data_IF_137746932334
#
_entry.id   IF_137746932334
#
_cell.length_a   1.000
_cell.length_b   1.000
_cell.length_c   1.000
_cell.angle_alpha   90.00
_cell.angle_beta   90.00
_cell.angle_gamma   90.00
#
_symmetry.space_group_name_H-M   'P 1'
#
loop_
_entity.id
_entity.type
_entity.pdbx_description
1 polymer ?
#
# COMPACT_ATOMS: atom_id res chain seq x y z
N UNK A 1 -8.67 5.09 8.89
CA UNK A 1 -8.82 3.97 8.96
C UNK A 1 -9.64 3.39 7.45
N UNK A 2 -9.37 3.83 6.20
CA UNK A 2 -10.16 3.75 5.13
C UNK A 2 -9.88 2.55 4.16
N UNK A 3 -9.41 2.17 4.88
CA UNK A 3 -9.17 0.39 3.80
C UNK A 3 -10.06 -0.80 3.48
N UNK A 4 -10.74 -0.97 4.64
CA UNK A 4 -12.02 -1.56 4.14
C UNK A 4 -13.15 -1.48 3.72
N UNK A 5 -13.52 -0.29 3.53
CA UNK A 5 -14.90 0.03 3.18
C UNK A 5 -15.00 1.09 1.40
N UNK A 6 -13.85 1.20 1.71
CA UNK A 6 -13.83 2.69 0.59
C UNK A 6 -13.17 1.73 -0.65
N UNK A 7 -12.10 1.85 -0.30
CA UNK A 7 -10.89 0.56 -1.16
C UNK A 7 -11.69 -0.46 -1.93
N UNK A 8 -11.61 -1.14 -1.31
CA UNK A 8 -12.16 -2.73 -1.33
C UNK A 8 -13.50 -2.65 -1.97
N UNK A 9 -14.63 -1.42 -1.97
CA UNK A 9 -16.12 -1.81 -2.55
C UNK A 9 -16.30 -2.97 -2.63
N UNK A 10 -16.23 -3.30 -1.31
CA UNK A 10 -16.89 -4.95 -0.77
C UNK A 10 -18.20 -4.66 -0.36
N UNK A 11 -19.74 -5.51 -0.73
CA UNK A 11 -20.19 -5.79 0.18
C UNK A 11 -20.58 -5.60 1.33
N UNK A 12 -20.97 -5.08 2.66
CA UNK A 12 -20.74 -5.38 4.39
C UNK A 12 -21.05 -6.65 4.57
N UNK A 13 -22.09 -7.88 4.33
CA UNK A 13 -21.75 -9.16 4.68
C UNK A 13 -20.49 -10.00 4.35
N UNK A 14 -20.05 -9.17 3.19
CA UNK A 14 -18.75 -10.05 2.59
C UNK A 14 -17.38 -9.74 3.23
N UNK A 15 -17.40 -8.11 3.97
CA UNK A 15 -16.27 -7.84 4.26
C UNK A 15 -16.19 -8.10 5.94
N UNK A 16 -17.07 -8.19 6.53
CA UNK A 16 -17.00 -9.02 7.40
C UNK A 16 -17.10 -10.47 7.95
N UNK A 17 -17.19 -11.35 6.49
CA UNK A 17 -16.76 -12.67 6.57
C UNK A 17 -15.64 -12.97 6.29
N UNK A 18 -14.65 -11.86 6.28
CA UNK A 18 -12.95 -12.12 5.88
C UNK A 18 -12.50 -12.25 6.95
N UNK A 19 -11.43 -13.39 6.68
CA UNK A 19 -10.36 -13.78 7.91
C UNK A 19 -9.46 -12.65 8.10
N UNK A 20 -8.85 -12.39 9.03
CA UNK A 20 -7.27 -11.36 9.04
C UNK A 20 -6.65 -11.77 7.81
N UNK A 21 -6.27 -12.76 7.53
CA UNK A 21 -5.40 -12.81 6.53
C UNK A 21 -5.88 -12.60 5.16
N UNK A 22 -7.12 -12.89 5.01
CA UNK A 22 -7.74 -12.37 3.35
C UNK A 22 -7.83 -10.77 3.38
N UNK A 23 -7.91 -10.22 4.88
CA UNK A 23 -7.91 -8.62 4.62
C UNK A 23 -6.64 -8.11 4.33
N UNK A 24 -5.36 -8.78 5.06
CA UNK A 24 -4.29 -8.14 4.97
C UNK A 24 -3.70 -8.53 3.52
N UNK A 25 -4.32 -9.28 2.68
CA UNK A 25 -4.12 -9.65 1.08
C UNK A 25 -4.29 -8.66 0.46
N UNK A 26 -5.98 -8.34 0.77
CA UNK A 26 -6.68 -7.71 -0.33
C UNK A 26 -5.91 -5.99 -0.06
N UNK A 27 -5.18 -6.04 1.38
CA UNK A 27 -5.05 -3.84 1.24
C UNK A 27 -3.86 -3.98 1.26
N UNK A 28 -3.11 -5.35 0.36
CA UNK A 28 -2.10 -5.11 -0.12
C UNK A 28 -0.52 -5.14 0.77
N UNK A 29 -1.00 -5.81 1.94
CA UNK A 29 -0.03 -6.33 3.12
C UNK A 29 0.94 -7.54 2.95
N UNK A 30 0.35 -8.18 2.04
CA UNK A 30 1.03 -9.42 1.44
C UNK A 30 1.78 -8.69 0.30
N UNK A 31 2.03 -7.24 -0.21
CA UNK A 31 2.54 -6.99 -1.12
C UNK A 31 4.39 -6.92 -0.27
N UNK A 32 5.06 -7.82 -0.68
CA UNK A 32 6.41 -7.14 0.12
C UNK A 32 7.06 -6.37 -0.50
N UNK A 33 7.45 -5.12 0.23
CA UNK A 33 7.50 -4.01 0.58
C UNK A 33 8.65 -3.94 -0.65
N UNK A 34 8.58 -4.11 -1.85
CA UNK A 34 9.51 -4.12 -3.05
C UNK A 34 10.54 -2.94 -2.29
N UNK A 35 11.37 -3.24 -3.16
CA UNK A 35 12.61 -2.02 -2.96
C UNK A 35 11.76 -0.93 -4.43
N UNK A 36 10.88 -0.43 -3.98
CA UNK A 36 10.05 0.94 -4.33
C UNK A 36 11.48 1.96 -3.68
N UNK A 37 12.20 2.90 -4.41
CA UNK A 37 12.87 4.08 -4.19
C UNK A 37 12.92 4.80 -2.74
N UNK A 38 13.30 4.10 -2.03
CA UNK A 38 13.61 4.86 -1.09
C UNK A 38 13.50 6.08 -0.91
N UNK A 39 12.80 6.80 0.29
CA UNK A 39 12.90 8.61 0.43
C UNK A 39 14.16 8.90 0.45
N UNK A 40 15.64 8.04 0.47
CA UNK A 40 16.88 8.45 0.91
C UNK A 40 16.83 8.56 -0.51
N UNK A 41 17.00 7.45 -1.77
CA UNK A 41 17.38 7.01 -2.39
C UNK A 41 17.02 8.38 -3.37
N UNK A 42 15.66 8.73 -3.31
CA UNK A 42 15.00 10.00 -3.98
C UNK A 42 15.85 11.36 -3.84
N UNK A 43 15.97 11.53 -2.35
CA UNK A 43 16.74 12.26 -2.46
C UNK A 43 18.23 12.47 -2.37
N UNK A 44 18.78 11.38 -2.49
CA UNK A 44 19.84 11.29 -3.22
C UNK A 44 19.75 11.89 -5.07
N UNK A 45 19.08 11.34 -5.56
CA UNK A 45 18.72 11.28 -6.83
C UNK A 45 18.64 12.79 -6.82
N UNK A 46 17.77 13.69 -6.29
CA UNK A 46 17.59 14.93 -6.55
C UNK A 46 18.94 15.74 -6.25
N UNK A 47 19.12 15.12 -5.23
CA UNK A 47 21.33 16.24 -5.16
C UNK A 47 21.88 15.75 -6.25
N UNK A 48 21.75 14.77 -6.91
CA UNK A 48 22.57 14.26 -7.95
C UNK A 48 22.31 15.20 -9.34
N UNK A 49 21.03 15.28 -9.73
CA UNK A 49 20.79 15.68 -10.93
C UNK A 49 19.53 17.12 -10.29
N UNK A 50 19.96 18.39 -9.98
CA UNK A 50 19.25 19.47 -9.32
C UNK A 50 18.84 20.14 -11.04
N UNK A 51 18.06 20.35 -11.33
CA UNK A 51 16.99 21.26 -11.45
C UNK A 51 17.11 22.62 -11.60
N UNK A 52 18.25 23.09 -12.32
CA UNK A 52 18.45 24.49 -12.18
C UNK A 52 18.00 24.93 -13.84
#
# INVERSE_FOLDING_TARGET
>A
MHAGLCLLRLPPRDFWALTPVEFLAMTGGMRGRGAGMEKAGLEALMRAFPDG
#
